data_IF_658230477273
#
_entry.id   IF_658230477273
#
_cell.length_a   1.000
_cell.length_b   1.000
_cell.length_c   1.000
_cell.angle_alpha   90.00
_cell.angle_beta   90.00
_cell.angle_gamma   90.00
#
_symmetry.space_group_name_H-M   'P 1'
#
loop_
_entity.id
_entity.type
_entity.pdbx_description
1 polymer ?
#
# COMPACT_ATOMS: atom_id res chain seq x y z
N UNK A 1 -17.04 -20.60 6.21
CA UNK A 1 -17.26 -19.35 6.20
C UNK A 1 -16.30 -18.54 4.70
N UNK A 2 -17.85 -18.09 4.71
CA UNK A 2 -17.25 -17.07 3.13
C UNK A 2 -17.00 -15.73 3.47
N UNK A 3 -16.23 -14.80 3.14
CA UNK A 3 -15.71 -13.58 3.70
C UNK A 3 -15.93 -12.54 2.03
N UNK A 4 -16.47 -11.59 1.85
CA UNK A 4 -16.88 -10.54 0.51
C UNK A 4 -15.64 -9.49 1.10
N UNK A 5 -14.69 -9.65 0.45
CA UNK A 5 -13.46 -8.67 0.56
C UNK A 5 -14.01 -7.17 -0.26
N UNK A 6 -14.30 -6.43 -0.40
CA UNK A 6 -14.57 -5.16 -1.20
C UNK A 6 -13.38 -3.50 -1.28
N UNK A 7 -13.37 -3.37 -2.28
CA UNK A 7 -11.95 -2.70 -2.60
C UNK A 7 -12.09 -1.64 -3.88
N UNK A 8 -11.34 -0.51 -3.71
CA UNK A 8 -11.40 0.64 -4.78
C UNK A 8 -9.91 0.57 -5.42
N UNK A 9 -9.47 0.13 -4.95
CA UNK A 9 -8.35 -0.68 -5.26
C UNK A 9 -7.56 -2.31 -5.61
N UNK A 10 -6.96 -3.28 -6.68
CA UNK A 10 -6.23 -4.36 -6.52
C UNK A 10 -5.53 -4.22 -7.95
N UNK A 11 -4.96 -5.64 -7.93
CA UNK A 11 -3.83 -6.09 -8.77
C UNK A 11 -4.79 -6.03 -10.33
N UNK A 12 -4.16 -4.99 -11.32
CA UNK A 12 -2.99 -4.86 -11.95
C UNK A 12 -1.92 -4.04 -10.70
N UNK A 13 -2.74 -3.29 -10.56
CA UNK A 13 -2.35 -1.85 -9.86
C UNK A 13 -1.25 -2.24 -7.97
N UNK A 14 -0.28 -2.23 -8.24
CA UNK A 14 0.79 -2.88 -7.09
C UNK A 14 0.59 -1.78 -5.87
N UNK A 15 0.30 -2.24 -4.96
CA UNK A 15 0.57 -1.04 -3.82
C UNK A 15 0.44 -2.09 -2.64
N UNK A 16 0.52 -1.41 -1.43
CA UNK A 16 0.33 -1.73 0.07
C UNK A 16 -0.87 -2.98 0.05
N UNK A 17 -2.11 -1.86 -0.22
CA UNK A 17 -3.78 -2.28 0.21
C UNK A 17 -3.60 -3.66 -0.79
N UNK A 18 -3.24 -3.20 -1.98
CA UNK A 18 -3.58 -4.50 -3.40
C UNK A 18 -2.46 -6.13 -2.39
N UNK A 19 -1.32 -5.99 -2.09
CA UNK A 19 -0.88 -6.56 -2.02
C UNK A 19 -1.15 -6.71 0.21
N UNK A 20 -1.79 -6.57 0.94
CA UNK A 20 -2.59 -6.87 2.16
C UNK A 20 -3.67 -7.72 1.52
N UNK A 21 -4.48 -7.39 0.55
CA UNK A 21 -5.76 -7.81 0.01
C UNK A 21 -5.20 -9.29 -0.16
N UNK A 22 -4.28 -9.40 -1.22
CA UNK A 22 -3.91 -10.65 -2.06
C UNK A 22 -3.38 -11.81 -0.80
N UNK A 23 -2.50 -11.14 -0.08
CA UNK A 23 -2.05 -11.89 1.29
C UNK A 23 -3.26 -12.65 2.29
N UNK A 24 -4.22 -11.76 2.68
CA UNK A 24 -5.37 -12.62 3.44
C UNK A 24 -5.75 -13.56 2.52
N UNK A 25 -6.13 -13.10 1.42
CA UNK A 25 -6.99 -13.83 0.23
C UNK A 25 -6.32 -15.12 0.48
N UNK A 26 -5.38 -15.09 0.54
CA UNK A 26 -4.39 -16.53 -0.12
C UNK A 26 -4.36 -17.31 1.45
N UNK A 27 -3.75 -16.89 2.65
CA UNK A 27 -3.79 -17.26 3.85
C UNK A 27 -5.18 -17.75 4.71
N UNK A 28 -6.50 -16.80 3.89
CA UNK A 28 -7.92 -17.38 4.27
C UNK A 28 -8.24 -18.31 4.03
N UNK A 29 -7.40 -18.58 2.43
CA UNK A 29 -8.40 -19.51 1.77
C UNK A 29 -7.24 -20.64 2.04
N UNK A 30 -6.13 -20.94 2.40
CA UNK A 30 -5.58 -22.02 3.14
C UNK A 30 -5.91 -22.53 4.47
N UNK A 31 -6.53 -21.89 5.20
CA UNK A 31 -7.10 -22.31 6.51
C UNK A 31 -8.39 -22.44 6.23
N UNK A 32 -9.43 -22.66 4.91
CA UNK A 32 -10.69 -23.18 4.66
C UNK A 32 -11.31 -22.13 5.09
N UNK A 33 -11.33 -20.76 4.81
CA UNK A 33 -12.39 -19.86 4.26
C UNK A 33 -12.28 -19.47 2.74
N UNK A 34 -13.39 -19.08 2.46
CA UNK A 34 -13.65 -19.10 1.08
C UNK A 34 -13.46 -17.17 1.10
N UNK A 35 -12.95 -17.08 0.10
CA UNK A 35 -12.62 -15.35 -0.08
C UNK A 35 -13.19 -14.72 -1.50
N UNK A 36 -14.32 -14.31 -1.83
CA UNK A 36 -14.52 -13.63 -2.93
C UNK A 36 -14.24 -11.72 -2.51
N UNK A 37 -14.03 -11.24 -3.95
CA UNK A 37 -13.53 -9.84 -4.24
C UNK A 37 -14.37 -9.51 -5.00
N UNK A 38 -14.58 -7.91 -4.83
CA UNK A 38 -15.18 -6.99 -5.85
C UNK A 38 -14.48 -5.89 -6.29
N UNK A 39 -13.51 -5.58 -7.06
CA UNK A 39 -12.25 -4.35 -7.04
C UNK A 39 -12.79 -4.25 -8.69
N UNK A 40 -12.33 -3.07 -8.94
CA UNK A 40 -11.77 -2.09 -10.13
C UNK A 40 -11.95 -3.49 -11.10
N UNK A 41 -11.97 -3.33 -12.50
CA UNK A 41 -11.13 -3.51 -13.93
C UNK A 41 -10.64 -2.12 -14.86
N UNK A 42 -9.05 -2.56 -14.29
CA UNK A 42 -8.24 -2.06 -15.00
C UNK A 42 -8.05 -1.92 -16.48
N UNK A 43 -8.49 -3.59 -17.20
CA UNK A 43 -8.25 -3.32 -18.50
C UNK A 43 -8.69 -4.46 -18.68
N UNK A 44 -7.75 -5.70 -19.84
CA UNK A 44 -8.41 -7.20 -20.56
C UNK A 44 -7.91 -7.78 -19.03
N UNK A 45 -8.26 -7.85 -18.17
CA UNK A 45 -7.70 -9.23 -16.61
C UNK A 45 -8.50 -10.44 -17.22
N UNK A 46 -7.61 -11.29 -17.10
CA UNK A 46 -8.14 -12.51 -16.83
C UNK A 46 -9.36 -13.18 -16.30
N UNK A 47 -10.51 -13.76 -16.31
CA UNK A 47 -11.05 -14.59 -15.42
C UNK A 47 -10.58 -15.16 -14.17
N UNK A 48 -10.89 -14.47 -13.24
CA UNK A 48 -10.18 -15.71 -12.14
C UNK A 48 -11.59 -15.64 -10.96
N UNK A 49 -12.12 -17.00 -10.31
CA UNK A 49 -12.88 -17.28 -9.91
C UNK A 49 -12.59 -16.30 -8.69
N UNK A 50 -14.22 -16.20 -7.99
CA UNK A 50 -14.03 -15.57 -6.79
C UNK A 50 -13.83 -13.79 -7.31
N UNK A 51 -13.62 -13.75 -7.92
CA UNK A 51 -13.28 -11.92 -8.18
C UNK A 51 -14.09 -11.39 -9.36
N UNK A 52 -14.79 -10.36 -9.07
CA UNK A 52 -15.89 -9.80 -9.33
C UNK A 52 -14.97 -8.08 -10.01
N UNK A 53 -14.52 -7.88 -11.30
CA UNK A 53 -14.35 -7.11 -11.66
C UNK A 53 -15.52 -6.06 -12.33
N UNK A 54 -15.39 -4.58 -11.55
CA UNK A 54 -16.57 -3.47 -11.55
C UNK A 54 -16.01 -2.52 -12.80
N UNK A 55 -16.33 -1.87 -13.99
CA UNK A 55 -15.75 -1.21 -14.46
C UNK A 55 -15.75 0.26 -13.88
N UNK A 56 -14.49 0.67 -14.38
CA UNK A 56 -14.09 1.88 -13.64
C UNK A 56 -13.39 2.66 -15.16
N UNK A 57 -13.67 3.92 -14.40
CA UNK A 57 -12.74 5.11 -15.54
C UNK A 57 -11.19 5.66 -14.82
N UNK A 58 -10.12 5.79 -15.34
CA UNK A 58 -9.13 6.27 -14.72
C UNK A 58 -9.57 7.69 -14.27
N UNK A 59 -8.63 7.53 -12.99
CA UNK A 59 -8.92 8.79 -11.97
C UNK A 59 -8.15 9.93 -12.83
N UNK A 60 -8.77 11.08 -12.98
CA UNK A 60 -7.85 12.53 -13.11
C UNK A 60 -7.14 12.61 -13.03
N UNK A 61 -5.54 12.50 -13.56
CA UNK A 61 -4.38 13.06 -12.91
C UNK A 61 -3.68 11.76 -12.32
N UNK A 62 -4.15 10.49 -12.68
CA UNK A 62 -3.94 9.34 -11.88
C UNK A 62 -4.29 7.98 -12.71
N UNK A 63 -3.64 8.22 -13.66
CA UNK A 63 -4.18 6.77 -14.73
C UNK A 63 -3.99 5.32 -13.93
N UNK A 64 -3.15 5.37 -12.78
CA UNK A 64 -2.96 4.28 -12.53
C UNK A 64 -4.00 3.78 -11.54
N UNK A 65 -4.88 4.25 -11.31
CA UNK A 65 -6.21 4.32 -10.25
C UNK A 65 -7.31 4.55 -11.05
N UNK A 66 -8.35 4.30 -10.58
CA UNK A 66 -9.91 3.72 -11.05
C UNK A 66 -10.65 4.06 -10.40
N UNK A 67 -11.96 5.26 -10.41
CA UNK A 67 -13.16 5.85 -10.25
C UNK A 67 -14.25 4.53 -10.85
N UNK A 68 -14.56 3.92 -10.15
CA UNK A 68 -15.80 2.61 -10.03
C UNK A 68 -17.26 3.89 -9.96
N UNK A 69 -18.21 3.91 -10.27
CA UNK A 69 -19.34 3.90 -9.98
C UNK A 69 -20.27 3.16 -9.04
N UNK A 70 -20.71 4.24 -8.29
CA UNK A 70 -21.58 4.02 -6.98
C UNK A 70 -22.24 3.06 -7.27
N UNK A 71 -23.61 2.92 -8.40
CA UNK A 71 -24.41 2.05 -8.39
C UNK A 71 -23.95 0.73 -9.14
N UNK A 72 -22.39 1.03 -10.16
CA UNK A 72 -22.35 -0.25 -10.50
C UNK A 72 -21.61 -1.47 -9.14
N UNK A 73 -20.95 -0.48 -8.09
CA UNK A 73 -20.22 -0.86 -7.40
C UNK A 73 -21.21 -1.73 -6.32
N UNK A 74 -22.32 -1.12 -6.09
CA UNK A 74 -23.38 -1.29 -4.82
C UNK A 74 -23.95 -2.45 -5.66
N UNK A 75 -23.87 -2.68 -6.65
CA UNK A 75 -25.04 -3.60 -7.65
C UNK A 75 -23.89 -5.24 -7.49
N UNK A 76 -22.86 -5.42 -7.74
CA UNK A 76 -21.41 -6.11 -7.75
C UNK A 76 -21.53 -6.43 -5.94
N UNK A 77 -21.43 -5.48 -5.34
CA UNK A 77 -21.19 -5.81 -3.90
C UNK A 77 -22.41 -6.87 -3.41
N UNK A 78 -23.76 -6.42 -3.65
CA UNK A 78 -24.73 -6.83 -3.66
C UNK A 78 -25.11 -8.28 -3.90
N UNK A 79 -24.75 -8.24 -5.08
CA UNK A 79 -24.77 -9.75 -5.64
C UNK A 79 -24.36 -10.71 -5.17
N UNK A 80 -22.82 -10.14 -5.05
CA UNK A 80 -21.71 -11.18 -4.61
C UNK A 80 -21.71 -11.72 -2.80
N UNK A 81 -22.35 -10.83 -2.20
CA UNK A 81 -22.53 -10.72 -1.03
C UNK A 81 -23.72 -11.86 -0.72
N UNK A 82 -24.68 -12.12 -1.20
CA UNK A 82 -25.96 -12.80 -1.19
C UNK A 82 -25.60 -14.15 -0.10
N UNK A 83 -24.60 -15.10 -0.61
CA UNK A 83 -24.00 -16.07 0.04
C UNK A 83 -22.52 -16.24 1.24
N UNK A 84 -22.30 -15.24 1.55
CA UNK A 84 -21.09 -14.81 2.48
C UNK A 84 -21.94 -14.55 3.97
N UNK A 85 -20.54 -14.84 4.68
CA UNK A 85 -21.34 -14.43 6.01
C UNK A 85 -20.27 -13.19 6.74
N UNK A 86 -19.57 -12.42 6.13
CA UNK A 86 -19.27 -11.00 6.20
C UNK A 86 -18.53 -10.52 5.31
N UNK A 87 -19.07 -9.06 5.38
CA UNK A 87 -18.27 -8.03 4.69
C UNK A 87 -16.80 -7.53 5.08
N UNK A 88 -15.81 -7.36 4.16
CA UNK A 88 -14.29 -6.94 4.56
C UNK A 88 -14.25 -5.83 4.01
N UNK A 89 -14.36 -4.53 4.21
CA UNK A 89 -14.22 -3.57 3.24
C UNK A 89 -12.63 -2.98 3.43
N UNK A 90 -11.66 -2.69 2.44
CA UNK A 90 -10.57 -2.62 2.10
C UNK A 90 -9.82 -1.17 2.26
N UNK A 91 -10.69 -0.87 1.52
CA UNK A 91 -10.38 0.88 0.87
C UNK A 91 -11.95 1.73 1.49
N UNK A 92 -11.41 3.37 1.78
CA UNK A 92 -12.52 3.57 2.52
C UNK A 92 -13.23 4.88 1.71
N UNK A 93 -13.24 4.48 0.47
CA UNK A 93 -14.19 5.35 -0.52
C UNK A 93 -15.16 4.90 -0.77
N UNK A 94 -15.34 4.56 -2.36
CA UNK A 94 -16.73 3.96 -2.78
C UNK A 94 -17.09 2.43 -2.25
N UNK A 95 -16.31 1.33 -1.94
CA UNK A 95 -15.93 0.09 -1.66
C UNK A 95 -16.47 0.38 -0.48
N UNK A 96 -16.23 1.16 0.66
CA UNK A 96 -16.69 1.15 1.99
C UNK A 96 -18.14 2.05 2.18
N UNK A 97 -19.07 2.52 1.28
CA UNK A 97 -20.25 2.88 1.46
C UNK A 97 -21.13 1.60 0.62
N UNK A 98 -20.50 1.18 -0.46
CA UNK A 98 -21.09 -0.07 -1.20
C UNK A 98 -21.17 -1.60 -0.08
N UNK A 99 -20.35 -1.34 0.73
CA UNK A 99 -19.75 -2.70 1.74
C UNK A 99 -20.77 -2.19 2.54
N UNK A 100 -21.09 -1.37 3.44
CA UNK A 100 -21.98 -0.99 4.63
C UNK A 100 -23.26 -1.11 4.35
N UNK A 101 -24.09 -0.56 2.97
CA UNK A 101 -25.10 -0.57 2.29
C UNK A 101 -25.87 -1.86 2.30
N UNK A 102 -24.60 -2.62 1.55
CA UNK A 102 -24.85 -4.52 1.17
C UNK A 102 -25.26 -4.89 2.67
N UNK A 103 -24.30 -5.00 3.49
CA UNK A 103 -24.73 -5.78 4.86
C UNK A 103 -25.64 -5.37 5.42
N UNK A 104 -26.17 -3.95 5.87
CA UNK A 104 -27.14 -3.62 6.13
C UNK A 104 -28.63 -4.34 5.72
N UNK A 105 -28.20 -4.44 4.36
CA UNK A 105 -29.56 -4.88 3.48
C UNK A 105 -29.60 -6.53 3.43
N UNK A 106 -28.71 -7.18 4.20
CA UNK A 106 -28.78 -8.43 4.71
C UNK A 106 -28.11 -9.06 5.14
N UNK A 107 -28.13 -8.22 6.64
CA UNK A 107 -28.13 -8.81 7.83
C UNK A 107 -26.81 -8.98 8.06
N UNK A 108 -25.70 -8.90 7.06
CA UNK A 108 -24.33 -9.35 7.51
C UNK A 108 -23.70 -8.65 8.02
N UNK A 109 -22.44 -9.14 9.29
CA UNK A 109 -21.57 -8.69 9.79
C UNK A 109 -20.56 -7.52 8.88
N UNK A 110 -20.24 -6.17 9.08
CA UNK A 110 -19.04 -5.59 8.15
C UNK A 110 -17.82 -4.79 9.21
N UNK A 111 -16.94 -5.71 8.84
CA UNK A 111 -15.06 -5.02 9.03
C UNK A 111 -14.64 -4.19 7.80
N UNK A 112 -13.67 -3.54 8.47
CA UNK A 112 -12.70 -2.98 7.59
C UNK A 112 -11.42 -3.44 7.87
N UNK A 113 -10.25 -3.47 7.02
CA UNK A 113 -9.17 -3.12 7.33
C UNK A 113 -8.66 -1.47 6.60
N UNK A 114 -7.72 -0.77 7.73
CA UNK A 114 -7.75 0.41 8.11
C UNK A 114 -6.02 0.60 7.30
N UNK A 115 -5.91 0.86 5.74
CA UNK A 115 -5.12 0.84 5.52
C UNK A 115 -3.91 2.16 5.19
N UNK A 116 -4.61 3.32 4.71
CA UNK A 116 -4.72 4.60 5.15
C UNK A 116 -4.68 5.94 5.92
N UNK A 117 -3.44 6.47 6.15
CA UNK A 117 -3.77 7.69 7.02
C UNK A 117 -4.26 8.92 6.39
N UNK A 118 -5.79 8.91 6.28
CA UNK A 118 -5.80 10.07 5.63
C UNK A 118 -5.52 11.56 5.71
N UNK A 119 -5.64 11.71 7.13
CA UNK A 119 -4.65 13.35 7.43
C UNK A 119 -3.37 13.40 6.44
N UNK A 120 -2.42 12.64 6.68
CA UNK A 120 -1.22 12.88 6.17
C UNK A 120 -1.54 12.36 4.64
N UNK A 121 -2.30 11.83 3.61
CA UNK A 121 -2.44 11.47 2.54
C UNK A 121 -3.51 13.13 1.55
N UNK A 122 -3.87 13.75 2.49
CA UNK A 122 -4.83 15.00 2.08
C UNK A 122 -4.24 15.75 1.76
N UNK A 123 -3.03 16.26 2.56
CA UNK A 123 -1.99 17.36 2.74
C UNK A 123 -1.11 17.68 1.12
N UNK A 124 -1.20 16.56 1.25
CA UNK A 124 -0.25 16.70 -0.16
C UNK A 124 -0.96 16.53 -1.78
N UNK A 125 -2.47 16.56 -1.38
CA UNK A 125 -2.87 16.51 -2.64
C UNK A 125 -4.04 17.66 -2.40
N UNK A 126 -4.49 18.57 -1.58
CA UNK A 126 -5.08 19.50 -1.53
C UNK A 126 -4.56 21.08 -0.82
N UNK A 127 -3.53 21.16 -1.67
CA UNK A 127 -2.74 22.63 -1.42
C UNK A 127 -3.42 24.24 -0.67
N UNK A 128 -4.27 24.06 -1.73
CA UNK A 128 -4.62 25.44 -1.29
C UNK A 128 -6.07 25.57 -0.73
N UNK A 129 -6.19 24.61 0.65
CA UNK A 129 -6.67 24.01 1.80
C UNK A 129 -5.66 24.31 3.34
N UNK A 130 -6.26 24.79 4.44
CA UNK A 130 -5.58 24.83 5.47
C UNK A 130 -4.80 23.56 6.25
N UNK A 131 -3.84 23.01 6.10
CA UNK A 131 -3.42 21.72 7.05
C UNK A 131 -4.23 21.48 7.93
N UNK A 132 -4.61 21.97 9.16
CA UNK A 132 -5.20 22.11 9.99
C UNK A 132 -6.38 21.56 10.09
N UNK A 133 -7.22 22.11 8.91
CA UNK A 133 -8.65 22.12 8.73
C UNK A 133 -9.10 20.75 7.85
N UNK A 134 -7.68 20.46 7.13
CA UNK A 134 -7.85 18.65 6.67
C UNK A 134 -7.58 17.86 7.44
N UNK A 135 -6.61 18.03 8.17
CA UNK A 135 -6.62 17.19 9.33
C UNK A 135 -7.80 17.08 10.26
N UNK A 136 -8.72 18.30 10.70
CA UNK A 136 -9.80 18.01 11.24
C UNK A 136 -10.80 16.91 10.59
N UNK A 137 -10.98 17.59 9.75
CA UNK A 137 -12.22 16.87 8.51
C UNK A 137 -11.56 15.33 8.19
N UNK A 138 -10.12 14.85 8.28
CA UNK A 138 -9.73 13.17 7.97
C UNK A 138 -10.36 12.79 9.25
N UNK A 139 -9.74 13.31 10.12
CA UNK A 139 -10.07 12.53 11.88
C UNK A 139 -11.56 12.44 11.97
N UNK A 140 -12.77 13.70 11.85
CA UNK A 140 -14.00 13.25 11.77
C UNK A 140 -14.40 11.99 10.55
N UNK A 141 -13.88 11.93 9.30
CA UNK A 141 -14.28 11.34 8.45
C UNK A 141 -13.97 9.64 9.01
N UNK A 142 -12.33 9.29 9.13
CA UNK A 142 -11.82 8.14 9.77
C UNK A 142 -12.69 7.63 10.97
N UNK A 143 -13.50 8.41 12.36
CA UNK A 143 -14.09 8.74 13.15
C UNK A 143 -15.63 7.82 12.60
N UNK A 144 -16.32 8.54 11.98
CA UNK A 144 -17.54 8.02 11.24
C UNK A 144 -17.58 7.11 10.38
N UNK A 145 -16.32 6.67 9.96
CA UNK A 145 -16.22 5.70 9.22
C UNK A 145 -15.93 4.34 10.02
N UNK A 146 -15.49 4.46 10.50
CA UNK A 146 -14.56 3.31 11.46
C UNK A 146 -15.98 3.22 12.73
N UNK A 147 -16.60 4.07 13.08
CA UNK A 147 -17.75 3.49 13.70
C UNK A 147 -18.81 3.27 13.36
N UNK A 148 -19.11 3.07 11.83
CA UNK A 148 -20.14 2.72 11.25
C UNK A 148 -20.10 1.10 11.36
N UNK A 149 -18.99 0.58 11.60
CA UNK A 149 -18.33 -1.09 11.32
C UNK A 149 -18.37 -1.94 12.57
N UNK A 150 -18.76 -3.21 12.48
CA UNK A 150 -18.66 -3.96 13.64
C UNK A 150 -17.16 -4.31 14.25
N UNK A 151 -16.52 -4.26 13.42
CA UNK A 151 -14.71 -4.34 14.06
C UNK A 151 -14.23 -3.89 12.94
N UNK A 152 -12.97 -3.19 13.42
CA UNK A 152 -11.95 -2.17 12.59
C UNK A 152 -10.27 -3.37 12.68
N UNK A 153 -9.64 -3.89 11.93
CA UNK A 153 -8.64 -4.37 11.40
C UNK A 153 -7.49 -3.15 11.54
N UNK A 154 -7.04 -3.38 12.38
CA UNK A 154 -5.67 -2.06 12.42
C UNK A 154 -4.15 -2.83 12.24
N UNK A 155 -3.12 -2.13 11.14
CA UNK A 155 -2.01 -2.90 11.32
C UNK A 155 -1.18 -3.07 12.34
N UNK A 156 -0.91 -1.66 12.93
CA UNK A 156 0.49 -2.03 14.29
C UNK A 156 -0.90 -1.21 15.34
N UNK A 157 -0.20 -1.09 16.50
CA UNK A 157 -0.63 -0.35 17.79
C UNK A 157 -0.24 1.23 17.94
N UNK A 158 0.36 1.34 17.21
CA UNK A 158 0.40 3.02 16.76
C UNK A 158 -0.68 3.22 15.87
N UNK A 159 -1.42 2.66 15.08
CA UNK A 159 -2.27 3.02 14.07
C UNK A 159 -3.56 3.04 15.04
N UNK A 160 -3.91 1.87 15.98
CA UNK A 160 -5.16 1.74 16.80
C UNK A 160 -5.06 2.74 17.89
N UNK A 161 -3.89 3.36 18.64
CA UNK A 161 -3.73 4.67 20.00
C UNK A 161 -4.45 5.96 18.73
N UNK A 162 -3.73 5.74 17.37
CA UNK A 162 -4.40 7.31 16.85
C UNK A 162 -5.52 7.45 16.21
N UNK A 163 -6.19 5.97 16.02
CA UNK A 163 -7.41 6.12 15.76
C UNK A 163 -8.17 6.33 17.01
N UNK A 164 -8.04 5.74 18.34
CA UNK A 164 -8.38 6.10 19.42
C UNK A 164 -8.69 7.33 19.62
N UNK A 165 -7.64 7.89 20.04
CA UNK A 165 -7.07 9.47 19.78
C UNK A 165 -8.31 10.73 18.79
N UNK A 166 -8.51 9.82 17.65
CA UNK A 166 -9.65 10.47 16.82
C UNK A 166 -11.31 10.15 17.52
N UNK A 167 -11.51 9.19 18.19
CA UNK A 167 -12.77 9.12 18.96
C UNK A 167 -13.23 7.54 18.45
N UNK A 168 -12.93 6.92 17.65
CA UNK A 168 -12.85 5.44 17.19
C UNK A 168 -13.77 4.96 18.85
N UNK A 169 -14.60 4.48 18.47
CA UNK A 169 -15.41 3.53 19.84
C UNK A 169 -15.33 1.89 18.96
N UNK A 170 -15.78 1.58 17.59
CA UNK A 170 -15.86 0.04 17.02
C UNK A 170 -14.69 -0.39 17.48
N UNK A 171 -14.84 -2.31 18.07
CA UNK A 171 -13.83 -2.90 18.73
C UNK A 171 -12.80 -2.91 17.43
N UNK A 172 -10.93 -2.68 17.57
CA UNK A 172 -10.38 -2.85 16.66
C UNK A 172 -9.03 -3.74 17.39
N UNK A 173 -8.80 -4.25 16.31
CA UNK A 173 -7.77 -5.40 16.64
C UNK A 173 -6.43 -5.27 15.28
N UNK A 174 -5.35 -5.34 16.50
CA UNK A 174 -4.07 -5.18 15.97
C UNK A 174 -3.78 -6.51 15.02
N UNK A 175 -3.96 -6.87 13.67
CA UNK A 175 -3.48 -7.50 12.75
C UNK A 175 -3.06 -6.87 11.72
N UNK A 176 -1.54 -6.85 11.98
CA UNK A 176 -0.18 -6.65 10.69
C UNK A 176 -0.41 -7.45 9.74
N UNK A 177 -0.33 -6.76 8.29
CA UNK A 177 -0.50 -7.88 6.97
C UNK A 177 1.20 -8.81 6.91
N UNK A 178 0.76 -9.92 6.54
CA UNK A 178 2.04 -10.90 7.06
C UNK A 178 3.06 -10.61 5.15
N UNK A 179 4.70 -11.06 5.73
CA UNK A 179 4.90 -11.05 4.36
C UNK A 179 5.35 -12.71 4.11
N UNK A 180 5.10 -13.08 3.04
CA UNK A 180 5.70 -14.64 2.61
C UNK A 180 6.81 -14.20 2.32
N UNK A 181 7.56 -14.89 3.62
CA UNK A 181 9.40 -14.90 3.13
C UNK A 181 9.91 -15.82 2.32
N UNK A 182 8.63 -16.98 2.49
CA UNK A 182 9.24 -17.59 1.31
C UNK A 182 9.59 -17.35 -0.13
N UNK A 183 9.03 -16.38 -0.20
CA UNK A 183 9.04 -15.17 -1.94
C UNK A 183 10.39 -14.57 -2.02
N UNK A 184 10.67 -14.21 -0.73
CA UNK A 184 12.07 -13.74 -0.31
C UNK A 184 13.55 -14.88 -0.41
N UNK A 185 13.18 -15.76 -0.23
CA UNK A 185 14.82 -16.60 0.01
C UNK A 185 15.35 -17.31 -1.10
N UNK A 186 14.57 -17.03 -1.82
CA UNK A 186 15.20 -17.65 -3.27
C UNK A 186 16.55 -15.99 -3.87
N UNK A 187 16.23 -15.45 -3.34
CA UNK A 187 17.23 -14.54 -3.93
C UNK A 187 18.55 -14.51 -4.25
N UNK A 188 18.51 -13.87 -5.58
CA UNK A 188 20.26 -14.20 -5.77
C UNK A 188 21.01 -12.44 -5.56
N UNK A 189 21.14 -12.34 -5.03
CA UNK A 189 22.37 -10.85 -4.86
C UNK A 189 23.15 -10.45 -5.62
N UNK A 190 24.39 -12.07 -6.17
CA UNK A 190 25.07 -11.80 -7.30
C UNK A 190 24.52 -10.94 -8.20
N UNK A 191 23.48 -12.08 -8.48
CA UNK A 191 22.86 -11.61 -9.98
C UNK A 191 22.63 -10.11 -9.64
N UNK A 192 21.68 -9.70 -9.08
CA UNK A 192 21.51 -8.38 -9.10
C UNK A 192 22.83 -7.72 -9.29
N UNK A 193 23.63 -7.53 -8.48
CA UNK A 193 25.20 -6.73 -8.35
C UNK A 193 25.76 -7.10 -9.59
N UNK A 194 25.75 -8.18 -10.44
CA UNK A 194 26.09 -8.60 -11.79
C UNK A 194 25.59 -7.32 -12.74
N UNK A 195 23.70 -7.40 -12.79
CA UNK A 195 23.39 -7.08 -13.52
C UNK A 195 23.38 -5.01 -13.55
N UNK A 196 23.36 -4.45 -12.69
CA UNK A 196 24.04 -3.12 -12.51
C UNK A 196 24.75 -2.89 -12.23
N UNK A 197 25.71 -3.74 -12.86
CA UNK A 197 27.63 -3.34 -12.02
C UNK A 197 28.07 -2.61 -10.92
N UNK A 198 27.55 -3.53 -9.93
CA UNK A 198 28.03 -3.20 -8.53
C UNK A 198 28.97 -4.18 -8.02
N UNK A 199 30.12 -3.70 -7.56
CA UNK A 199 31.00 -4.57 -7.32
C UNK A 199 30.33 -5.14 -5.70
N UNK A 200 31.14 -6.67 -5.63
CA UNK A 200 30.25 -7.56 -4.67
C UNK A 200 31.09 -7.21 -3.37
N UNK A 201 31.96 -6.56 -3.21
CA UNK A 201 32.65 -6.14 -2.37
C UNK A 201 31.75 -4.01 -1.56
N UNK A 202 31.09 -3.57 -2.67
CA UNK A 202 30.41 -2.60 -2.42
C UNK A 202 29.17 -2.38 -1.49
N UNK A 203 29.74 -1.65 0.03
CA UNK A 203 28.33 -1.90 0.61
C UNK A 203 27.38 -0.92 0.13
N UNK A 204 26.35 -1.60 0.13
CA UNK A 204 24.49 -1.53 -0.06
C UNK A 204 23.65 -1.20 0.60
N UNK A 205 23.39 0.09 0.66
CA UNK A 205 21.99 0.36 1.26
C UNK A 205 20.58 0.32 0.30
N UNK A 206 19.97 0.07 1.06
CA UNK A 206 18.55 -0.21 -0.34
C UNK A 206 17.42 0.74 0.03
N UNK A 207 16.52 1.33 -0.48
CA UNK A 207 14.80 1.93 -0.37
C UNK A 207 14.42 1.05 -1.58
N UNK A 208 12.82 0.05 -1.29
CA UNK A 208 12.30 -0.26 -1.99
C UNK A 208 10.49 0.26 -1.51
N UNK A 209 10.10 1.09 -2.55
CA UNK A 209 8.77 1.70 -2.36
C UNK A 209 8.13 2.54 -3.49
N UNK A 210 7.44 2.87 -3.54
CA UNK A 210 7.02 4.26 -4.26
C UNK A 210 7.82 5.43 -4.13
N UNK A 211 8.40 5.95 -5.41
CA UNK A 211 9.18 7.44 -5.12
C UNK A 211 8.39 8.36 -4.87
N UNK A 212 7.87 8.91 -3.88
CA UNK A 212 7.12 10.13 -3.79
C UNK A 212 7.76 10.93 -2.59
N UNK A 213 6.45 11.69 -2.50
CA UNK A 213 7.15 13.05 -1.29
C UNK A 213 6.68 12.75 0.53
N UNK A 214 5.93 12.20 0.21
CA UNK A 214 5.15 10.96 1.83
C UNK A 214 6.24 10.16 1.90
N UNK A 215 7.18 9.28 0.83
CA UNK A 215 8.27 8.30 1.54
C UNK A 215 9.74 9.39 2.21
N UNK A 216 9.37 10.59 1.98
CA UNK A 216 10.68 11.43 2.50
C UNK A 216 12.19 10.68 2.07
N UNK A 217 12.28 10.21 0.95
CA UNK A 217 13.87 9.25 0.43
C UNK A 217 14.70 10.98 0.51
N UNK A 218 14.70 11.87 0.19
CA UNK A 218 15.49 13.19 0.61
C UNK A 218 15.79 12.89 1.40
N UNK A 219 15.90 13.13 2.80
CA UNK A 219 16.36 12.83 4.11
C UNK A 219 17.35 11.81 3.88
N UNK A 220 17.12 10.30 3.08
CA UNK A 220 17.75 9.18 2.76
C UNK A 220 19.17 9.91 2.13
N UNK A 221 18.93 10.57 0.80
CA UNK A 221 19.80 11.74 0.24
C UNK A 221 20.99 12.00 1.50
N UNK A 222 20.67 13.29 2.33
CA UNK A 222 21.41 13.85 3.29
C UNK A 222 21.87 13.16 4.22
N UNK A 223 21.29 11.24 4.86
CA UNK A 223 21.99 10.59 5.78
C UNK A 223 23.26 10.01 4.68
N UNK A 224 23.43 9.83 3.41
CA UNK A 224 23.98 9.27 2.31
C UNK A 224 25.45 10.05 2.57
N UNK A 225 25.05 11.65 2.17
CA UNK A 225 26.12 12.86 2.38
C UNK A 225 27.03 12.21 3.83
N UNK A 226 26.54 11.98 4.78
CA UNK A 226 26.44 11.62 6.66
C UNK A 226 27.85 10.08 6.27
N UNK A 227 27.05 9.12 5.66
CA UNK A 227 27.51 7.92 6.04
C UNK A 227 28.79 7.72 5.03
N UNK A 228 28.93 8.55 4.18
CA UNK A 228 29.56 8.53 2.87
C UNK A 228 31.26 9.10 3.79
N UNK A 229 31.33 10.11 4.71
CA UNK A 229 32.34 10.48 5.15
C UNK A 229 32.95 9.62 6.09
N UNK A 230 32.47 8.37 6.88
CA UNK A 230 33.06 7.33 7.40
C UNK A 230 33.39 6.27 6.24
N UNK A 231 32.18 6.31 5.40
CA UNK A 231 32.62 4.83 4.26
C UNK A 231 32.19 5.64 2.94
N UNK A 232 33.07 5.85 2.41
CA UNK A 232 33.03 6.64 0.73
C UNK A 232 32.75 6.05 -0.05
N UNK A 233 32.52 4.39 -0.31
CA UNK A 233 32.00 3.47 -1.21
C UNK A 233 30.72 3.14 -0.89
N UNK A 234 30.19 3.71 0.04
CA UNK A 234 28.18 3.35 0.51
C UNK A 234 27.77 3.50 -0.80
N UNK A 235 26.87 2.61 -1.75
CA UNK A 235 26.07 3.13 -2.66
C UNK A 235 24.57 3.06 -2.00
N UNK A 236 23.80 4.27 -2.08
CA UNK A 236 22.01 4.25 -2.04
C UNK A 236 21.56 3.40 -3.52
N UNK A 237 20.82 2.54 -3.60
CA UNK A 237 19.85 1.71 -4.28
C UNK A 237 18.46 2.31 -3.90
N UNK A 238 17.98 2.98 -5.40
CA UNK A 238 16.46 3.44 -5.19
C UNK A 238 15.65 2.31 -5.82
N UNK A 239 14.82 1.55 -5.36
CA UNK A 239 13.85 0.38 -6.51
C UNK A 239 12.87 0.78 -6.28
N UNK A 240 11.92 1.43 -6.94
CA UNK A 240 10.54 1.69 -7.30
C UNK A 240 10.98 3.40 -8.61
N UNK A 241 9.61 3.60 -8.68
CA UNK A 241 8.72 4.91 -9.54
C UNK A 241 8.32 5.58 -8.68
N UNK A 242 7.95 6.81 -9.10
CA UNK A 242 6.72 8.04 -8.60
C UNK A 242 7.04 9.35 -8.75
N UNK A 243 6.04 10.35 -8.23
CA UNK A 243 6.24 11.60 -8.87
C UNK A 243 7.31 12.66 -7.98
N UNK A 244 7.90 11.86 -7.23
CA UNK A 244 9.31 12.58 -6.34
C UNK A 244 10.31 11.96 -7.34
N UNK A 245 10.70 11.64 -8.35
CA UNK A 245 11.44 11.01 -9.25
C UNK A 245 12.80 12.25 -9.33
N UNK A 246 12.05 13.07 -10.23
CA UNK A 246 12.94 14.33 -11.08
C UNK A 246 13.25 15.18 -9.65
N UNK A 247 12.84 15.21 -8.56
CA UNK A 247 13.28 15.93 -7.64
C UNK A 247 14.63 15.36 -6.75
N UNK A 248 14.33 13.78 -6.67
CA UNK A 248 15.43 13.40 -5.85
C UNK A 248 16.83 13.18 -7.01
N UNK A 249 16.42 13.00 -7.82
CA UNK A 249 18.09 12.68 -9.24
C UNK A 249 18.36 14.11 -9.16
N UNK A 250 17.31 15.47 -9.12
CA UNK A 250 18.32 16.79 -8.76
C UNK A 250 18.82 17.28 -7.74
N UNK A 251 18.09 16.82 -6.39
CA UNK A 251 18.68 16.78 -5.09
C UNK A 251 20.19 16.14 -5.20
N UNK A 252 20.11 15.03 -5.71
CA UNK A 252 21.44 13.77 -5.96
C UNK A 252 22.51 14.31 -6.29
N UNK A 253 22.11 15.53 -7.87
CA UNK A 253 23.24 15.83 -8.62
C UNK A 253 23.65 17.25 -7.75
N UNK A 254 22.74 17.87 -6.76
CA UNK A 254 22.82 19.08 -5.95
C UNK A 254 23.82 18.75 -5.10
N UNK A 255 23.78 17.50 -4.21
CA UNK A 255 24.44 16.95 -3.06
C UNK A 255 25.88 16.21 -3.72
N UNK A 256 26.28 16.15 -5.31
CA UNK A 256 27.74 15.32 -5.46
C UNK A 256 27.42 14.32 -5.63
N UNK A 257 25.83 13.64 -5.39
CA UNK A 257 25.59 12.13 -4.97
C UNK A 257 25.78 11.51 -6.01
N UNK A 258 26.29 11.21 -7.29
CA UNK A 258 25.87 11.13 -8.87
C UNK A 258 26.68 9.70 -9.11
N UNK A 259 27.69 9.25 -8.22
CA UNK A 259 28.75 8.30 -7.96
C UNK A 259 27.81 7.30 -6.74
N UNK A 260 26.83 7.45 -6.13
CA UNK A 260 26.24 7.18 -5.17
C UNK A 260 25.11 6.73 -4.69
N UNK A 261 24.33 7.45 -5.83
CA UNK A 261 23.13 6.86 -5.48
C UNK A 261 22.81 6.34 -7.20
N UNK A 262 22.16 5.18 -7.34
CA UNK A 262 21.25 4.46 -8.04
C UNK A 262 20.04 3.98 -8.26
N UNK A 263 19.08 4.41 -8.99
CA UNK A 263 17.59 4.98 -9.67
C UNK A 263 17.49 3.52 -10.47
N UNK A 264 17.07 2.61 -10.19
CA UNK A 264 16.71 1.28 -10.72
C UNK A 264 15.13 0.80 -11.08
N UNK A 265 14.45 1.89 -11.10
CA UNK A 265 12.75 2.00 -11.32
C UNK A 265 12.27 0.61 -10.56
N UNK A 266 10.88 0.27 -11.23
CA UNK A 266 10.18 -1.26 -11.03
C UNK A 266 10.94 -2.69 -11.14
N UNK A 267 10.79 -3.30 -10.53
CA UNK A 267 11.20 -4.35 -10.04
C UNK A 267 10.17 -5.76 -10.32
N UNK A 268 10.34 -6.37 -10.60
CA UNK A 268 9.54 -7.73 -10.69
C UNK A 268 9.29 -8.46 -9.24
N UNK A 269 8.54 -9.11 -9.27
CA UNK A 269 8.03 -9.37 -7.58
C UNK A 269 8.44 -10.56 -7.51
N UNK A 270 8.47 -11.84 -8.53
CA UNK A 270 8.73 -12.94 -8.67
C UNK A 270 10.70 -12.98 -8.50
N UNK A 271 11.64 -12.31 -9.08
CA UNK A 271 12.77 -12.69 -9.02
C UNK A 271 13.71 -11.48 -9.03
N UNK A 272 13.67 -10.53 -9.30
CA UNK A 272 14.55 -9.42 -9.71
C UNK A 272 14.07 -8.55 -8.33
N UNK A 273 13.09 -8.40 -7.41
CA UNK A 273 12.52 -7.80 -6.01
C UNK A 273 13.29 -8.61 -5.20
N UNK A 274 13.34 -10.02 -5.06
CA UNK A 274 14.04 -10.93 -4.07
C UNK A 274 15.11 -10.61 -4.44
N UNK A 275 16.10 -10.73 -5.78
CA UNK A 275 17.44 -10.40 -6.26
C UNK A 275 17.90 -9.37 -5.11
N UNK A 276 17.07 -8.19 -5.38
CA UNK A 276 17.37 -7.17 -4.98
C UNK A 276 17.58 -6.74 -3.51
N UNK A 277 16.82 -7.14 -2.69
CA UNK A 277 16.85 -7.91 -1.36
C UNK A 277 18.11 -8.57 -1.13
N UNK A 278 18.43 -9.34 -1.52
CA UNK A 278 19.19 -10.31 -1.52
C UNK A 278 20.57 -9.80 -1.66
N UNK A 279 20.84 -8.28 -2.62
CA UNK A 279 22.05 -7.65 -3.02
C UNK A 279 22.34 -6.69 -1.88
N UNK A 280 21.51 -6.30 -0.78
CA UNK A 280 21.60 -5.54 0.07
C UNK A 280 22.03 -5.58 1.29
N UNK A 281 23.46 -4.85 1.90
CA UNK A 281 23.53 -4.99 3.30
C UNK A 281 22.83 -4.36 4.20
N UNK A 282 22.06 -3.61 3.86
CA UNK A 282 21.12 -3.00 4.91
C UNK A 282 19.88 -2.41 4.35
N UNK A 283 18.57 -2.68 4.38
CA UNK A 283 17.32 -1.50 4.01
C UNK A 283 17.21 -0.48 5.20
N UNK A 284 16.77 0.67 4.16
CA UNK A 284 16.53 1.84 4.63
C UNK A 284 15.42 2.45 4.38
N UNK A 285 14.39 3.02 5.56
CA UNK A 285 13.23 3.67 5.00
C UNK A 285 13.07 5.10 5.95
N UNK A 286 12.43 6.24 5.51
CA UNK A 286 12.60 7.29 6.10
C UNK A 286 11.01 7.59 6.28
N UNK A 287 10.31 7.12 5.58
CA UNK A 287 8.46 7.96 5.47
C UNK A 287 8.34 7.92 7.11
N UNK A 288 7.21 9.00 6.88
CA UNK A 288 6.92 9.30 8.50
C UNK A 288 5.26 9.11 8.21
N UNK A 289 4.59 8.47 7.58
CA UNK A 289 3.25 8.08 7.10
C UNK A 289 2.95 6.70 6.97
N UNK A 290 3.55 5.88 7.24
CA UNK A 290 3.20 4.26 6.87
C UNK A 290 2.41 4.17 8.21
N UNK A 291 1.29 3.00 7.76
CA UNK A 291 0.12 2.12 8.64
C UNK A 291 1.31 1.02 8.57
N UNK A 292 1.63 0.35 8.16
CA UNK A 292 2.30 -0.54 8.91
C UNK A 292 4.36 -0.41 8.16
N UNK A 293 4.47 0.22 7.35
CA UNK A 293 5.65 -0.44 5.95
C UNK A 293 5.62 -1.47 5.27
N UNK A 294 4.73 -1.90 4.14
CA UNK A 294 4.70 -2.69 3.42
C UNK A 294 5.33 -2.41 2.30
#
# INVERSE_FOLDING_TARGET
MRVLMVSDVYFPRVNGVSTSIETFRRTLSAHGVEVKLVVPRYGNELYEPGIVRVAGRPVPGDREDRLVGWRAMHRAVLEAAQDCDLIHVQTPFIAHYAGLKAARKLGLPVVATYHTLFEEYLQHYAKPIPPSWLRGQARALSRRQCNQLDAVIVPSTAMRQRLESYGVKSPMHVLPTGIPMAQFAGGNGMRFRQKFGIAESRPMALFVGRVAHEKNIGFLLEALVQARQIRPDVLLVIAGEGPAMADLKAQTTALGLQDAVLFIGYLDRKQALPDCYAAANVFVFASLTETQGL
#
